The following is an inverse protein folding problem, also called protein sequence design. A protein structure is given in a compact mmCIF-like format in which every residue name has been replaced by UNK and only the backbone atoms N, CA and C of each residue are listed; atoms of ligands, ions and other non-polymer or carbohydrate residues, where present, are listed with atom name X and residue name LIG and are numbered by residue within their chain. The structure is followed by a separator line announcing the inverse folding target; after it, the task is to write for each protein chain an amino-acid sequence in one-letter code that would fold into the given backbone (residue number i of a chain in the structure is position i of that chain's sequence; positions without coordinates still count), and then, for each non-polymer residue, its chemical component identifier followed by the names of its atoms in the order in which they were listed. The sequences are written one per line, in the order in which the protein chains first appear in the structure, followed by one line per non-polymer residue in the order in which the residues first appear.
data_IF_109983588177
#
_entry.id   IF_109983588177
#
_cell.length_a   1.000
_cell.length_b   1.000
_cell.length_c   1.000
_cell.angle_alpha   90.00
_cell.angle_beta   90.00
_cell.angle_gamma   90.00
#
_symmetry.space_group_name_H-M   'P 1'
#
loop_
_entity.id
_entity.type
_entity.pdbx_description
1 polymer ?
#
# COMPACT_ATOMS: atom_id res chain seq x y z
N UNK A 1 22.40 -1.61 13.80
CA UNK A 1 22.21 -0.35 12.74
C UNK A 1 22.93 -0.42 11.52
N UNK A 2 23.20 -1.40 10.97
CA UNK A 2 24.03 -1.25 9.32
C UNK A 2 22.67 -0.86 8.40
N UNK A 3 22.12 -2.36 8.12
CA UNK A 3 21.29 -2.46 7.28
C UNK A 3 20.22 -1.58 6.87
N UNK A 4 19.97 -0.30 7.44
CA UNK A 4 18.93 0.99 7.38
C UNK A 4 19.40 1.98 6.86
N UNK A 5 20.94 2.01 6.96
CA UNK A 5 21.78 3.04 5.99
C UNK A 5 22.21 2.27 4.89
N UNK A 6 22.66 1.11 4.95
CA UNK A 6 22.88 0.85 3.33
C UNK A 6 21.66 0.87 2.16
N UNK A 7 20.32 0.35 2.94
CA UNK A 7 19.50 0.07 2.18
C UNK A 7 19.29 1.78 1.69
N UNK A 8 18.92 2.63 2.63
CA UNK A 8 18.73 3.93 1.84
C UNK A 8 19.63 4.90 1.13
N UNK A 9 21.01 4.61 0.75
CA UNK A 9 22.70 4.53 0.35
C UNK A 9 21.92 4.16 -0.91
N UNK A 10 21.08 2.97 -1.28
CA UNK A 10 21.15 2.09 -2.71
C UNK A 10 20.09 3.02 -3.52
N UNK A 11 18.59 2.82 -2.66
CA UNK A 11 17.37 2.78 -2.89
C UNK A 11 16.78 4.29 -2.83
N UNK A 12 17.81 5.48 -2.00
CA UNK A 12 17.01 6.74 -1.57
C UNK A 12 15.81 6.51 -0.62
N UNK A 13 15.44 5.34 -0.06
CA UNK A 13 14.39 4.98 1.04
C UNK A 13 14.30 4.85 2.15
N UNK A 14 14.17 4.80 2.98
CA UNK A 14 14.03 4.05 4.29
C UNK A 14 13.53 2.15 4.00
N UNK A 15 14.46 1.54 4.82
CA UNK A 15 13.10 -0.38 4.56
C UNK A 15 11.55 0.27 4.82
N UNK A 16 11.26 0.68 5.59
CA UNK A 16 9.71 1.00 6.28
C UNK A 16 8.97 1.49 5.01
N UNK A 17 9.49 2.88 4.05
CA UNK A 17 8.77 3.36 3.40
C UNK A 17 8.87 2.11 1.80
N UNK A 18 9.73 2.11 1.54
CA UNK A 18 10.00 0.63 0.67
C UNK A 18 8.96 -0.10 0.68
N UNK A 19 8.84 -0.64 1.93
CA UNK A 19 7.79 -1.91 2.06
C UNK A 19 6.41 -1.21 1.93
N UNK A 20 5.99 -0.13 2.72
CA UNK A 20 4.97 0.66 2.48
C UNK A 20 4.85 0.97 0.52
N UNK A 21 5.43 1.29 0.00
CA UNK A 21 5.77 1.33 -1.51
C UNK A 21 4.79 0.21 -2.19
N UNK A 22 5.72 -1.28 -1.98
CA UNK A 22 5.56 -1.94 -2.48
C UNK A 22 3.83 -2.97 -2.17
N UNK A 23 3.93 -2.76 -1.00
CA UNK A 23 2.35 -2.71 -0.01
C UNK A 23 0.76 -2.05 -1.12
N UNK A 24 1.37 -0.57 -1.31
CA UNK A 24 0.30 -0.41 -1.81
C UNK A 24 -0.07 -0.62 -3.43
N UNK A 25 1.63 -0.60 -4.16
CA UNK A 25 1.67 -1.05 -4.99
C UNK A 25 0.53 -2.68 -5.47
N UNK A 26 0.77 -3.36 -4.57
CA UNK A 26 -0.14 -4.29 -4.63
C UNK A 26 -1.52 -4.26 -4.39
N UNK A 27 -1.39 -3.10 -3.17
CA UNK A 27 -3.30 -2.97 -2.98
C UNK A 27 -4.02 -2.79 -4.22
N UNK A 28 -2.91 -1.76 -5.28
CA UNK A 28 -3.41 -1.17 -6.73
C UNK A 28 -4.14 -2.04 -7.43
N UNK A 29 -2.99 -3.60 -7.53
CA UNK A 29 -3.17 -4.48 -8.33
C UNK A 29 -4.61 -5.22 -7.75
N UNK A 30 -4.89 -5.27 -6.66
CA UNK A 30 -5.93 -6.15 -5.77
C UNK A 30 -7.05 -5.00 -6.20
N UNK A 31 -7.30 -3.87 -6.04
CA UNK A 31 -8.43 -2.92 -6.18
C UNK A 31 -8.92 -2.97 -7.58
N UNK A 32 -8.21 -3.30 -8.92
CA UNK A 32 -8.38 -3.61 -9.86
C UNK A 32 -9.31 -4.46 -10.49
N UNK A 33 -9.06 -5.89 -9.34
CA UNK A 33 -10.10 -7.11 -9.66
C UNK A 33 -11.04 -7.02 -9.30
N UNK A 34 -12.14 -7.18 -9.61
CA UNK A 34 -13.55 -7.23 -9.48
C UNK A 34 -13.65 -7.99 -8.56
N UNK A 35 -14.46 -8.05 -7.54
CA UNK A 35 -14.91 -9.29 -6.39
C UNK A 35 -14.46 -8.93 -5.11
N UNK A 36 -13.07 -8.35 -4.88
CA UNK A 36 -12.29 -8.30 -3.69
C UNK A 36 -12.89 -7.03 -2.74
N UNK A 37 -13.24 -7.36 -1.65
CA UNK A 37 -13.88 -5.92 -0.38
C UNK A 37 -12.02 -5.55 -0.07
N UNK A 38 -12.29 -4.44 0.51
CA UNK A 38 -11.11 -3.14 0.80
C UNK A 38 -10.94 -4.40 2.03
N UNK A 39 -11.34 -4.82 2.95
CA UNK A 39 -11.22 -5.52 3.84
C UNK A 39 -10.58 -6.90 3.45
N UNK A 40 -10.92 -7.47 2.72
CA UNK A 40 -9.96 -8.75 2.01
C UNK A 40 -8.54 -7.99 1.67
N UNK A 41 -8.61 -7.47 1.05
CA UNK A 41 -7.78 -6.76 0.03
C UNK A 41 -6.44 -6.22 1.29
N UNK A 42 -6.87 -5.78 2.20
CA UNK A 42 -6.30 -5.13 3.82
C UNK A 42 -5.60 -6.83 4.18
N UNK A 43 -6.37 -7.59 4.47
CA UNK A 43 -6.07 -8.77 5.30
C UNK A 43 -4.62 -9.08 4.30
N UNK A 44 -5.06 -9.81 3.11
CA UNK A 44 -3.81 -10.00 1.82
C UNK A 44 -2.61 -9.35 1.84
N UNK A 45 -2.61 -8.11 2.35
CA UNK A 45 -1.12 -7.45 2.15
C UNK A 45 -0.83 -6.68 3.34
N UNK A 46 -1.12 -7.53 4.27
CA UNK A 46 -0.82 -7.59 5.60
C UNK A 46 -1.05 -6.09 6.59
N UNK A 47 -2.28 -5.51 6.37
CA UNK A 47 -2.49 -4.55 7.04
C UNK A 47 -3.79 -4.82 8.41
N UNK A 48 -3.67 -4.42 9.29
CA UNK A 48 -4.21 -4.98 10.35
C UNK A 48 -5.97 -4.91 10.01
N UNK A 49 -6.72 -3.97 9.22
CA UNK A 49 -7.74 -3.74 8.90
C UNK A 49 -7.73 -2.68 8.38
N UNK A 50 -9.28 -2.83 7.44
CA UNK A 50 -9.17 -1.95 6.26
C UNK A 50 -9.07 -0.09 6.71
N UNK A 51 -9.50 0.35 8.18
CA UNK A 51 -9.01 1.55 8.42
C UNK A 51 -7.49 1.38 7.86
N UNK A 52 -6.40 0.75 8.62
CA UNK A 52 -5.36 1.33 8.71
C UNK A 52 -4.59 0.88 7.30
N UNK A 53 -5.11 0.61 6.39
CA UNK A 53 -4.76 0.51 4.52
C UNK A 53 -5.37 1.87 4.17
N UNK A 54 -6.37 2.21 4.44
CA UNK A 54 -6.98 3.49 3.89
C UNK A 54 -6.21 4.67 4.39
N UNK A 55 -5.58 4.83 5.60
CA UNK A 55 -5.04 5.82 5.74
C UNK A 55 -3.48 5.61 5.41
N UNK A 56 -3.23 4.73 4.91
CA UNK A 56 -1.86 4.16 4.56
C UNK A 56 -1.70 4.85 3.07
N UNK A 57 -2.76 4.17 2.25
CA UNK A 57 -2.86 4.07 0.49
C UNK A 57 -3.36 5.72 0.50
N UNK A 58 -4.22 6.38 1.17
CA UNK A 58 -4.38 8.02 1.12
C UNK A 58 -3.32 8.44 1.17
N UNK A 59 -2.14 8.03 2.19
CA UNK A 59 -0.95 8.96 2.38
C UNK A 59 -0.04 8.57 0.88
N UNK A 60 0.09 7.80 0.66
CA UNK A 60 0.96 7.26 -0.89
C UNK A 60 0.18 7.67 -2.12
N UNK A 61 -0.52 7.65 -2.21
CA UNK A 61 -1.72 7.86 -3.47
C UNK A 61 -2.33 9.20 -3.62
N UNK A 62 -2.66 10.14 -2.32
CA UNK A 62 -3.38 11.12 -2.34
C UNK A 62 -5.06 10.75 -1.61
N UNK A 63 -5.58 9.89 -2.74
CA UNK A 63 -6.88 9.40 -2.46
C UNK A 63 -7.40 7.93 -1.76
N UNK A 64 -8.14 7.76 -1.39
CA UNK A 64 -8.92 6.37 -0.93
C UNK A 64 -9.17 5.69 -1.60
N UNK A 65 -8.56 4.21 -1.22
CA UNK A 65 -9.13 3.09 -1.75
C UNK A 65 -10.07 2.70 -2.88
N UNK A 66 -11.40 2.98 -2.20
CA UNK A 66 -12.64 2.94 -2.68
C UNK A 66 -12.78 4.25 -3.92
N UNK A 67 -12.65 5.07 -4.00
CA UNK A 67 -12.14 6.16 -4.63
C UNK A 67 -10.95 5.82 -6.03
N UNK A 68 -10.24 5.21 -5.77
CA UNK A 68 -9.13 4.79 -6.54
C UNK A 68 -10.17 3.48 -7.13
N UNK A 69 -10.66 3.09 -6.37
CA UNK A 69 -11.18 1.29 -7.38
C UNK A 69 -12.57 2.05 -8.44
N UNK A 70 -13.23 3.12 -8.23
CA UNK A 70 -13.94 4.06 -9.06
C UNK A 70 -13.65 4.39 -9.95
N UNK A 71 -12.56 5.02 -10.41
CA UNK A 71 -11.22 5.75 -11.17
C UNK A 71 -10.84 4.82 -12.00
N UNK A 72 -10.21 3.32 -12.20
CA UNK A 72 -9.88 2.33 -12.63
C UNK A 72 -10.77 1.49 -13.38
N UNK A 73 -12.10 1.24 -12.39
CA UNK A 73 -13.26 0.48 -13.29
C UNK A 73 -14.17 1.45 -14.16
#
# INVERSE_FOLDING_TARGET
DYLCRDFKRVTGRTPGEYLRHRKIARVCDLLAKPGLSTEEIAFQVGFADASHLSRVFKKVMGQAPAAYRKAVL
#
